data_IF_977581555250
#
_entry.id   IF_977581555250
#
_cell.length_a   1.000
_cell.length_b   1.000
_cell.length_c   1.000
_cell.angle_alpha   90.00
_cell.angle_beta   90.00
_cell.angle_gamma   90.00
#
_symmetry.space_group_name_H-M   'P 1'
#
loop_
_entity.id
_entity.type
_entity.pdbx_description
1 polymer ?
#
# COMPACT_ATOMS: atom_id res chain seq x y z
N UNK A 1 -12.94 -5.27 -16.38
CA UNK A 1 -12.93 -6.49 -16.36
C UNK A 1 -11.62 -7.26 -15.56
N UNK A 2 -11.81 -8.62 -15.09
CA UNK A 2 -10.80 -9.32 -14.48
C UNK A 2 -9.58 -8.96 -14.89
N UNK A 3 -9.54 -8.96 -16.37
CA UNK A 3 -7.88 -8.62 -16.94
C UNK A 3 -7.31 -7.21 -16.24
N UNK A 4 -8.36 -6.36 -16.22
CA UNK A 4 -7.82 -5.24 -15.25
C UNK A 4 -7.62 -5.23 -14.50
N UNK A 5 -8.27 -6.22 -13.70
CA UNK A 5 -7.45 -6.27 -12.48
C UNK A 5 -6.18 -6.94 -12.35
N UNK A 6 -6.19 -7.88 -12.98
CA UNK A 6 -4.65 -8.80 -12.75
C UNK A 6 -3.66 -7.42 -13.66
N UNK A 7 -3.84 -6.54 -14.30
CA UNK A 7 -2.91 -5.64 -14.89
C UNK A 7 -2.65 -4.96 -13.66
N UNK A 8 -3.41 -4.33 -12.76
CA UNK A 8 -3.16 -3.85 -11.90
C UNK A 8 -2.44 -4.24 -11.00
N UNK A 9 -2.80 -5.45 -10.30
CA UNK A 9 -1.66 -6.32 -9.60
C UNK A 9 -0.55 -6.32 -9.58
N UNK A 10 -0.58 -7.26 -11.10
CA UNK A 10 0.60 -7.15 -11.66
C UNK A 10 1.71 -6.43 -11.88
N UNK A 11 1.12 -5.15 -12.10
CA UNK A 11 1.84 -3.67 -12.64
C UNK A 11 2.82 -3.46 -10.85
N UNK A 12 1.94 -3.54 -9.92
CA UNK A 12 2.06 -3.24 -8.80
C UNK A 12 3.56 -3.86 -8.05
N UNK A 13 2.95 -5.61 -8.17
CA UNK A 13 3.78 -6.38 -7.93
C UNK A 13 5.53 -6.75 -8.45
N UNK A 14 5.46 -6.18 -10.04
CA UNK A 14 6.70 -5.57 -10.21
C UNK A 14 7.33 -4.54 -10.22
N UNK A 15 6.94 -3.51 -9.70
CA UNK A 15 7.30 -2.18 -9.14
C UNK A 15 8.15 -2.36 -7.99
N UNK A 16 7.07 -2.99 -6.90
CA UNK A 16 7.20 -2.93 -5.87
C UNK A 16 8.38 -4.17 -5.74
N UNK A 17 8.71 -5.05 -6.34
CA UNK A 17 9.80 -6.14 -6.56
C UNK A 17 11.09 -5.31 -6.78
N UNK A 18 11.09 -4.42 -7.90
CA UNK A 18 12.13 -3.86 -8.46
C UNK A 18 12.66 -2.92 -7.25
N UNK A 19 11.82 -2.21 -7.03
CA UNK A 19 12.32 -1.10 -5.69
C UNK A 19 12.41 -1.63 -4.07
N UNK A 20 12.57 -2.89 -3.79
CA UNK A 20 12.18 -3.65 -2.66
C UNK A 20 13.78 -4.43 -2.90
N UNK A 21 13.88 -4.77 -4.23
CA UNK A 21 15.23 -5.72 -3.93
C UNK A 21 16.63 -4.15 -4.54
N UNK A 22 16.09 -3.36 -4.78
CA UNK A 22 17.13 -1.93 -4.83
C UNK A 22 17.81 -1.81 -3.45
N UNK A 23 16.23 -1.85 -2.52
CA UNK A 23 16.86 -1.03 -1.01
C UNK A 23 17.29 -1.89 -0.07
N UNK A 24 17.07 -3.30 -0.23
CA UNK A 24 16.93 -5.03 0.29
C UNK A 24 18.49 -4.70 -0.26
N UNK A 25 19.50 -4.63 -0.65
CA UNK A 25 20.42 -4.93 -1.91
C UNK A 25 21.32 -3.65 -1.02
N UNK A 26 20.60 -2.67 -0.64
CA UNK A 26 21.22 -0.86 -0.12
C UNK A 26 22.17 -0.52 -1.33
N UNK A 27 21.85 -0.92 -2.84
CA UNK A 27 21.78 -0.04 -4.06
C UNK A 27 21.11 1.10 -4.18
N UNK A 28 19.70 1.39 -3.33
CA UNK A 28 19.51 2.58 -3.10
C UNK A 28 18.75 2.87 -1.73
N UNK A 29 19.41 3.85 -1.43
CA UNK A 29 18.85 4.03 0.68
C UNK A 29 18.32 5.49 0.71
N UNK A 30 16.78 5.31 1.00
CA UNK A 30 16.02 6.35 0.96
C UNK A 30 15.78 7.03 2.84
N UNK A 31 15.62 8.14 3.06
CA UNK A 31 15.66 8.12 4.69
C UNK A 31 14.40 7.61 4.96
N UNK A 32 13.83 6.90 5.67
CA UNK A 32 12.74 6.23 5.91
C UNK A 32 11.79 6.94 6.38
N UNK A 33 11.70 8.35 6.95
CA UNK A 33 10.37 9.49 6.82
C UNK A 33 10.10 9.87 5.36
N UNK A 34 11.42 9.96 4.30
CA UNK A 34 10.88 10.13 3.24
C UNK A 34 10.29 9.21 2.67
N UNK A 35 10.37 8.19 2.55
CA UNK A 35 9.32 6.49 2.38
C UNK A 35 8.24 6.51 2.99
N UNK A 36 8.57 6.71 4.58
CA UNK A 36 6.66 6.44 4.51
C UNK A 36 5.67 7.59 4.38
N UNK A 37 6.37 8.91 4.62
CA UNK A 37 5.52 9.77 4.36
C UNK A 37 5.22 9.79 2.72
N UNK A 38 5.46 9.31 1.53
CA UNK A 38 5.24 9.25 0.57
C UNK A 38 4.13 8.07 0.34
N UNK A 39 4.41 6.74 0.92
CA UNK A 39 3.60 5.91 1.11
C UNK A 39 1.81 6.16 1.23
N UNK A 40 2.39 7.27 2.84
CA UNK A 40 0.50 8.11 3.32
C UNK A 40 0.38 8.36 2.29
N UNK A 41 0.96 9.90 1.58
CA UNK A 41 0.28 10.80 0.63
C UNK A 41 -0.09 9.61 -0.39
N UNK A 42 0.19 8.62 -0.63
CA UNK A 42 -0.15 7.57 -2.02
C UNK A 42 -1.56 6.54 -1.81
N UNK A 43 -1.68 6.28 -0.17
CA UNK A 43 -2.72 5.85 0.57
C UNK A 43 -3.67 6.89 0.51
N UNK A 44 -3.49 8.33 0.93
CA UNK A 44 -4.36 9.45 0.92
C UNK A 44 -4.94 9.51 -0.63
N UNK A 45 -4.08 9.93 -1.69
CA UNK A 45 -4.30 10.35 -2.72
C UNK A 45 -5.53 9.05 -3.53
N UNK A 46 -5.18 7.73 -3.28
CA UNK A 46 -5.83 6.33 -3.73
C UNK A 46 -7.52 6.41 -3.09
N UNK A 47 -7.01 6.62 -1.81
CA UNK A 47 -8.65 7.31 -0.81
C UNK A 47 -9.65 8.13 -1.66
N UNK A 48 -8.59 9.41 -1.43
CA UNK A 48 -10.05 10.77 -2.52
C UNK A 48 -10.15 10.19 -4.29
N UNK A 49 -9.32 9.59 -4.85
CA UNK A 49 -9.52 9.06 -6.40
C UNK A 49 -10.79 8.23 -6.23
N UNK A 50 -11.47 7.68 -4.88
CA UNK A 50 -12.50 6.51 -5.35
C UNK A 50 -13.73 7.51 -5.18
N UNK A 51 -13.51 8.76 -4.25
CA UNK A 51 -14.54 9.99 -4.06
C UNK A 51 -14.85 10.69 -5.08
N UNK A 52 -13.65 11.24 -5.46
CA UNK A 52 -13.43 11.99 -6.49
C UNK A 52 -12.58 11.41 -7.74
N UNK A 53 -12.19 11.26 -8.91
CA UNK A 53 -12.25 10.79 -9.76
C UNK A 53 -10.49 11.65 -10.15
N UNK A 54 -9.65 11.41 -9.50
CA UNK A 54 -8.41 12.25 -9.92
C UNK A 54 -7.50 11.73 -11.06
N UNK A 55 -7.04 10.50 -11.14
CA UNK A 55 -6.98 10.09 -12.51
C UNK A 55 -7.75 9.27 -13.32
N UNK A 56 -7.59 9.75 -14.32
CA UNK A 56 -8.12 9.56 -15.68
C UNK A 56 -7.40 8.64 -16.62
N UNK A 57 -6.55 8.32 -16.10
CA UNK A 57 -5.43 7.68 -16.99
C UNK A 57 -5.65 6.06 -16.31
N UNK A 58 -4.88 5.63 -17.52
CA UNK A 58 -4.60 3.92 -16.86
C UNK A 58 -4.44 3.24 -15.75
N UNK A 59 -4.97 2.33 -14.95
CA UNK A 59 -4.83 2.24 -13.24
C UNK A 59 -3.63 1.21 -13.41
N UNK A 60 -3.23 0.68 -14.45
CA UNK A 60 -1.85 -0.29 -14.00
C UNK A 60 -0.95 1.09 -13.73
N UNK A 61 -0.98 1.93 -14.62
CA UNK A 61 0.24 2.83 -14.22
C UNK A 61 0.42 3.60 -13.12
N UNK A 62 -0.73 3.85 -12.48
CA UNK A 62 -0.69 4.84 -11.06
C UNK A 62 -0.19 3.26 -10.54
N UNK A 63 -0.56 2.03 -10.03
CA UNK A 63 -0.79 1.19 -9.30
C UNK A 63 1.10 0.92 -9.87
N UNK A 64 1.73 0.83 -10.66
CA UNK A 64 2.93 0.75 -10.91
C UNK A 64 3.91 1.84 -10.18
N UNK A 65 3.69 3.12 -10.63
CA UNK A 65 4.12 4.23 -9.54
C UNK A 65 3.83 4.03 -7.94
N UNK A 66 2.82 3.27 -7.79
CA UNK A 66 2.63 3.18 -5.69
C UNK A 66 3.32 2.17 -5.42
N UNK A 67 3.13 1.03 -6.43
CA UNK A 67 3.86 -0.23 -6.45
C UNK A 67 5.87 0.19 -6.04
N UNK A 68 6.40 1.16 -6.99
CA UNK A 68 7.68 1.41 -6.78
C UNK A 68 7.72 2.24 -5.21
N UNK A 69 6.96 3.10 -4.96
CA UNK A 69 7.21 3.78 -3.55
C UNK A 69 7.22 3.09 -2.69
N UNK A 70 6.05 1.57 -2.97
CA UNK A 70 5.73 0.89 -1.60
C UNK A 70 6.94 0.05 -1.43
N UNK A 71 7.57 -0.82 -2.60
CA UNK A 71 8.96 -1.55 -2.23
C UNK A 71 9.90 -0.90 -0.99
N UNK A 72 10.47 0.23 -1.29
CA UNK A 72 11.10 0.55 -0.27
C UNK A 72 10.29 0.44 0.87
N UNK A 73 9.56 0.97 1.20
CA UNK A 73 9.02 0.78 2.78
C UNK A 73 8.74 -0.55 3.12
N UNK A 74 9.26 -1.86 2.80
CA UNK A 74 9.53 -3.02 3.15
C UNK A 74 11.32 -3.31 3.69
N UNK A 75 12.04 -2.78 2.80
CA UNK A 75 13.45 -2.97 2.82
C UNK A 75 13.85 -3.30 4.05
N UNK A 76 13.34 -2.57 4.92
CA UNK A 76 13.99 -2.43 6.47
C UNK A 76 13.47 -3.84 6.72
N UNK A 77 12.44 -4.18 6.84
CA UNK A 77 11.94 -5.57 7.11
C UNK A 77 13.31 -6.82 7.14
N UNK A 78 12.91 -6.80 6.08
CA UNK A 78 14.13 -8.02 5.30
C UNK A 78 15.51 -8.12 5.80
N UNK A 79 16.07 -6.23 5.91
CA UNK A 79 17.18 -6.14 6.49
C UNK A 79 17.76 -6.18 7.82
N UNK A 80 16.28 -6.35 8.66
CA UNK A 80 16.43 -6.62 10.06
C UNK A 80 16.56 -7.86 10.54
N UNK A 81 15.83 -8.90 9.34
CA UNK A 81 16.22 -10.42 9.37
C UNK A 81 17.24 -10.78 9.55
N UNK A 82 18.54 -10.13 9.19
CA UNK A 82 19.75 -10.15 9.37
C UNK A 82 19.96 -11.75 8.13
N UNK A 83 19.19 -11.78 7.57
CA UNK A 83 19.75 -12.84 6.43
C UNK A 83 20.71 -13.12 5.72
N UNK A 84 21.71 -14.25 5.69
CA UNK A 84 22.70 -14.44 4.85
C UNK A 84 22.00 -13.81 3.32
N UNK A 85 22.78 -13.78 2.62
CA UNK A 85 23.03 -13.24 0.87
C UNK A 85 22.65 -14.67 0.41
N UNK A 86 22.75 -15.71 0.43
CA UNK A 86 22.10 -16.83 -0.17
C UNK A 86 20.75 -16.89 0.04
N UNK A 87 20.36 -17.00 1.45
CA UNK A 87 18.76 -16.77 1.70
C UNK A 87 18.46 -15.64 1.71
N UNK A 88 18.87 -13.99 1.02
CA UNK A 88 17.95 -12.87 1.13
C UNK A 88 17.14 -13.33 -0.35
N UNK A 89 17.86 -13.55 -1.20
CA UNK A 89 17.23 -13.79 -2.57
C UNK A 89 15.69 -14.62 -2.39
N UNK A 90 15.77 -15.75 -1.74
CA UNK A 90 14.81 -16.57 -1.35
C UNK A 90 13.66 -16.10 -0.84
N UNK A 91 14.50 -14.85 0.08
CA UNK A 91 13.27 -14.09 1.03
C UNK A 91 12.60 -13.38 0.32
N UNK A 92 13.47 -12.73 -0.80
CA UNK A 92 13.04 -11.99 -1.73
C UNK A 92 12.07 -12.07 -2.69
N UNK A 93 12.03 -13.23 -3.23
CA UNK A 93 10.97 -13.99 -4.22
C UNK A 93 9.72 -14.26 -3.14
N UNK A 94 10.21 -15.26 -1.94
CA UNK A 94 8.86 -15.50 -0.99
C UNK A 94 8.22 -14.87 -0.74
N UNK A 95 8.78 -13.56 -0.26
CA UNK A 95 8.23 -11.98 -0.34
C UNK A 95 6.58 -11.65 -1.20
N UNK A 96 7.83 -11.26 -2.39
CA UNK A 96 6.92 -10.93 -3.89
C UNK A 96 5.49 -12.01 -4.07
N UNK A 97 6.07 -13.02 -3.96
CA UNK A 97 4.81 -13.83 -4.13
C UNK A 97 4.12 -14.02 -3.01
N UNK A 98 4.36 -14.08 -1.84
CA UNK A 98 3.55 -13.48 -1.08
C UNK A 98 2.39 -12.21 -0.90
N UNK A 99 3.24 -11.28 -1.18
CA UNK A 99 2.24 -9.95 -1.59
C UNK A 99 1.07 -10.04 -3.09
N UNK A 100 1.64 -11.14 -3.99
CA UNK A 100 0.64 -11.28 -5.17
C UNK A 100 0.08 -12.31 -4.69
N UNK A 101 -0.10 -13.28 -4.09
CA UNK A 101 -1.41 -14.08 -3.70
C UNK A 101 -2.30 -13.49 -3.01
N UNK A 102 -1.41 -12.50 -1.75
CA UNK A 102 -2.53 -11.85 -1.06
C UNK A 102 -3.43 -10.90 -1.51
N UNK A 103 -3.28 -10.28 -2.45
CA UNK A 103 -3.71 -9.80 -3.23
C UNK A 103 -4.31 -10.10 -3.85
N UNK A 104 -3.68 -10.82 -4.61
CA UNK A 104 -5.56 -11.64 -5.61
C UNK A 104 -6.30 -12.48 -4.81
N UNK A 105 -5.86 -12.95 -3.50
CA UNK A 105 -6.78 -13.53 -2.53
C UNK A 105 -8.19 -12.84 -2.06
N UNK A 106 -7.56 -11.45 -1.82
CA UNK A 106 -8.11 -10.37 -1.68
C UNK A 106 -9.20 -9.67 -2.58
N UNK A 107 -8.90 -9.66 -3.73
CA UNK A 107 -9.87 -9.56 -4.53
C UNK A 107 -10.17 -10.40 -5.18
N UNK A 108 -10.23 -11.89 -4.73
CA UNK A 108 -10.90 -12.75 -5.20
C UNK A 108 -12.21 -12.66 -4.28
N UNK A 109 -12.16 -12.64 -2.87
CA UNK A 109 -13.44 -12.08 -1.99
C UNK A 109 -13.97 -10.82 -2.49
N UNK A 110 -13.39 -9.93 -2.45
CA UNK A 110 -13.64 -8.75 -2.07
C UNK A 110 -14.98 -8.13 -3.67
N UNK A 111 -14.01 -8.56 -5.22
CA UNK A 111 -14.68 -7.97 -6.14
C UNK A 111 -15.84 -9.05 -6.42
N UNK A 112 -16.14 -9.80 -6.32
CA UNK A 112 -17.68 -10.52 -6.20
C UNK A 112 -18.40 -9.98 -5.52
N UNK A 113 -18.20 -9.62 -3.97
CA UNK A 113 -18.85 -8.99 -3.03
C UNK A 113 -18.95 -8.06 -3.72
N UNK A 114 -18.60 -7.10 -3.97
CA UNK A 114 -18.28 -5.10 -4.41
C UNK A 114 -19.45 -5.49 -6.05
N UNK A 115 -19.17 -6.34 -6.79
CA UNK A 115 -20.21 -6.60 -8.09
C UNK A 115 -21.16 -6.57 -7.84
N UNK A 116 -21.80 -7.98 -6.49
CA UNK A 116 -22.82 -8.12 -5.79
C UNK A 116 -23.87 -6.78 -5.14
N UNK A 117 -23.33 -5.97 -4.40
CA UNK A 117 -23.62 -4.95 -3.69
C UNK A 117 -23.53 -3.40 -4.27
N UNK A 118 -22.89 -3.35 -5.87
CA UNK A 118 -22.63 -2.07 -6.57
C UNK A 118 -23.35 -0.96 -6.78
N UNK A 119 -24.99 -2.03 -6.56
CA UNK A 119 -25.83 -0.63 -6.97
C UNK A 119 -26.59 -0.19 -5.83
N UNK A 120 -26.51 -1.06 -4.30
CA UNK A 120 -26.74 -0.89 -3.09
C UNK A 120 -26.15 0.70 -2.46
N UNK A 121 -27.12 1.57 -2.04
CA UNK A 121 -26.91 3.13 -1.30
C UNK A 121 -25.87 2.48 0.11
N UNK A 122 -25.81 1.11 0.61
CA UNK A 122 -25.05 0.87 1.41
C UNK A 122 -23.30 0.77 0.60
N UNK A 123 -23.44 0.13 0.10
CA UNK A 123 -21.84 0.08 -0.86
C UNK A 123 -21.85 1.57 -1.62
N UNK A 124 -22.53 2.10 -1.97
CA UNK A 124 -21.97 3.65 -2.67
C UNK A 124 -21.48 4.90 -1.76
N UNK A 125 -22.63 4.52 -0.58
CA UNK A 125 -22.25 5.26 0.15
C UNK A 125 -21.79 5.22 1.73
N UNK A 126 -21.77 4.20 1.97
CA UNK A 126 -20.92 3.65 3.44
C UNK A 126 -19.59 2.93 2.88
N UNK A 127 -19.67 1.88 1.60
CA UNK A 127 -18.33 1.57 1.42
C UNK A 127 -17.38 2.40 1.19
N UNK A 128 -17.82 2.74 -0.27
CA UNK A 128 -17.19 3.72 -1.38
C UNK A 128 -16.94 4.65 -0.69
N UNK A 129 -17.70 5.95 -0.14
CA UNK A 129 -17.66 7.60 0.31
C UNK A 129 -17.01 7.26 1.81
N UNK A 130 -17.42 6.59 2.41
CA UNK A 130 -17.94 6.76 3.79
C UNK A 130 -16.12 6.34 4.27
N UNK A 131 -16.46 4.72 3.78
CA UNK A 131 -14.98 4.22 4.23
C UNK A 131 -13.79 4.64 3.51
N UNK A 132 -13.60 5.11 1.92
CA UNK A 132 -12.65 6.47 1.61
C UNK A 132 -12.37 7.32 2.46
N UNK A 133 -13.25 8.13 2.52
CA UNK A 133 -12.94 9.61 3.79
C UNK A 133 -11.86 9.08 5.21
N UNK A 134 -12.54 8.15 5.59
CA UNK A 134 -11.73 7.38 6.81
C UNK A 134 -10.75 6.78 6.49
N UNK A 135 -10.53 6.33 5.34
CA UNK A 135 -8.71 5.76 4.69
C UNK A 135 -8.24 7.12 4.76
N UNK A 136 -8.80 7.90 3.92
CA UNK A 136 -7.85 9.31 3.99
C UNK A 136 -7.65 10.18 5.09
N UNK A 137 -8.72 10.25 5.96
CA UNK A 137 -8.47 10.48 7.28
C UNK A 137 -6.74 10.19 8.01
N UNK A 138 -7.19 9.04 7.74
CA UNK A 138 -6.39 8.11 8.92
C UNK A 138 -5.10 7.71 8.29
N UNK A 139 -4.82 8.18 7.03
CA UNK A 139 -3.53 8.23 6.24
C UNK A 139 -3.27 9.48 6.30
N UNK A 140 -3.76 10.32 6.33
CA UNK A 140 -3.36 12.25 6.59
C UNK A 140 -2.66 12.29 7.97
N UNK A 141 -3.35 11.65 8.98
CA UNK A 141 -2.86 11.73 10.46
C UNK A 141 -1.60 10.93 10.24
N UNK A 142 -1.47 9.68 9.73
CA UNK A 142 -0.18 9.22 9.43
C UNK A 142 1.02 9.90 8.91
N UNK A 143 0.46 10.51 7.35
CA UNK A 143 1.58 11.46 7.07
C UNK A 143 1.74 12.65 7.50
N UNK A 144 0.90 13.20 8.25
CA UNK A 144 1.13 14.52 9.36
C UNK A 144 2.10 13.76 10.62
N UNK A 145 2.35 12.71 11.33
CA UNK A 145 3.11 12.22 12.30
C UNK A 145 4.46 12.23 11.51
N UNK A 146 4.50 11.55 10.07
CA UNK A 146 5.73 11.00 9.74
C UNK A 146 6.23 12.26 9.05
N UNK A 147 5.87 13.47 8.63
CA UNK A 147 6.24 14.90 8.26
C UNK A 147 6.65 15.62 8.93
N UNK A 148 6.23 15.89 10.25
CA UNK A 148 6.21 17.12 11.83
C UNK A 148 7.56 15.98 12.93
N UNK A 149 7.28 14.83 12.53
CA UNK A 149 8.11 13.49 13.75
C UNK A 149 7.29 14.16 15.13
N UNK A 150 5.95 14.05 14.67
CA UNK A 150 4.83 14.31 16.26
C UNK A 150 4.29 12.48 16.18
N UNK A 151 3.31 12.30 17.19
CA UNK A 151 2.68 11.57 17.66
C UNK A 151 1.35 11.79 17.86
N UNK A 152 0.73 11.18 17.28
CA UNK A 152 -0.88 11.84 17.47
C UNK A 152 -1.42 10.73 17.66
N UNK A 153 -0.99 9.79 17.42
CA UNK A 153 -2.40 8.06 17.44
C UNK A 153 -1.75 7.52 18.63
N UNK A 154 -0.75 7.78 18.93
CA UNK A 154 -0.56 6.95 20.25
C UNK A 154 -0.73 8.02 21.46
N UNK A 155 -1.30 8.83 21.62
CA UNK A 155 -1.80 9.83 22.50
C UNK A 155 -3.41 9.27 22.63
N UNK A 156 -3.96 8.31 21.90
CA UNK A 156 -5.27 8.09 22.01
C UNK A 156 -5.42 7.31 22.80
N UNK A 157 -6.23 7.14 23.95
CA UNK A 157 -6.16 6.22 25.18
C UNK A 157 -6.62 4.78 24.52
N UNK A 158 -6.90 4.24 23.27
CA UNK A 158 -6.88 2.85 22.57
C UNK A 158 -5.73 2.58 22.73
N UNK A 159 -4.85 2.80 21.59
CA UNK A 159 -3.67 2.27 22.05
C UNK A 159 -2.83 2.29 22.96
N UNK A 160 -2.75 1.42 23.43
CA UNK A 160 -2.25 1.62 24.86
C UNK A 160 -0.41 1.70 25.13
N UNK A 161 0.25 2.50 25.83
CA UNK A 161 1.24 2.74 25.78
C UNK A 161 2.07 1.42 25.86
N UNK A 162 2.96 1.07 24.88
CA UNK A 162 3.83 0.32 24.53
C UNK A 162 4.91 1.15 24.41
N UNK A 163 5.67 1.01 26.37
CA UNK A 163 6.97 1.23 26.21
C UNK A 163 8.19 0.20 25.81
#
# INVERSE_FOLDING_TARGET
GGVEVLKVVTAFTVAHSITLTLATLQWVVLPSRLVESTIAASVVLAALNNVWPLFQGQRWTVAFLFGLIHGFGFASVLTDLGLPSSALLVALFGFNLGVEAGQLAIVAVFLPLAWGLRSTAFYRRGVMTAGSLMIAALASIWLTERLFDVQLLVKLPIFGSYR
#
